data_IF_960451426153
#
_entry.id   IF_960451426153
#
_cell.length_a   1.000
_cell.length_b   1.000
_cell.length_c   1.000
_cell.angle_alpha   90.00
_cell.angle_beta   90.00
_cell.angle_gamma   90.00
#
_symmetry.space_group_name_H-M   'P 1'
#
loop_
_entity.id
_entity.type
_entity.pdbx_description
1 polymer ?
#
# COMPACT_ATOMS: atom_id res chain seq x y z
N UNK A 1 -11.39 16.45 -32.69
CA UNK A 1 -10.45 16.75 -33.32
C UNK A 1 -9.62 17.32 -32.34
N UNK A 2 -8.23 17.07 -32.23
CA UNK A 2 -7.38 17.54 -31.11
C UNK A 2 -7.16 18.91 -30.88
N UNK A 3 -7.57 19.77 -30.30
CA UNK A 3 -7.21 20.98 -29.59
C UNK A 3 -5.50 20.56 -28.79
N UNK A 4 -4.76 21.03 -29.26
CA UNK A 4 -3.88 22.07 -28.56
C UNK A 4 -2.23 22.03 -29.45
N UNK A 5 -1.93 23.15 -29.25
CA UNK A 5 -0.72 23.37 -30.29
C UNK A 5 0.87 22.19 -30.22
N UNK A 6 0.62 21.68 -28.79
CA UNK A 6 1.86 20.13 -28.67
C UNK A 6 1.23 18.97 -29.85
N UNK A 7 -0.36 18.77 -30.22
CA UNK A 7 -0.26 17.44 -31.01
C UNK A 7 -0.18 17.95 -32.18
N UNK A 8 -0.02 19.07 -32.88
CA UNK A 8 0.62 19.15 -34.05
C UNK A 8 1.66 19.19 -34.55
N UNK A 9 2.51 19.67 -33.37
CA UNK A 9 3.97 19.95 -32.81
C UNK A 9 4.50 18.51 -33.14
N UNK A 10 4.08 17.61 -32.54
CA UNK A 10 4.00 15.97 -32.13
C UNK A 10 4.60 15.17 -33.14
N UNK A 11 2.73 15.61 -33.82
CA UNK A 11 3.01 15.05 -35.45
C UNK A 11 3.82 15.35 -36.11
N UNK A 12 4.07 16.61 -36.53
CA UNK A 12 5.48 16.96 -37.54
C UNK A 12 6.52 16.56 -37.06
N UNK A 13 7.16 16.26 -35.71
CA UNK A 13 8.46 16.09 -35.34
C UNK A 13 8.17 14.61 -36.10
N UNK A 14 6.93 13.62 -35.67
CA UNK A 14 7.09 12.31 -36.28
C UNK A 14 7.04 12.23 -37.37
N UNK A 15 6.73 12.86 -38.30
CA UNK A 15 6.66 12.99 -39.89
C UNK A 15 7.84 12.92 -40.04
N UNK A 16 8.58 14.21 -39.98
CA UNK A 16 10.14 14.11 -40.09
C UNK A 16 11.16 13.21 -39.85
N UNK A 17 10.81 12.47 -38.85
CA UNK A 17 11.15 10.98 -38.36
C UNK A 17 11.21 9.88 -39.66
N UNK A 18 10.03 9.99 -40.01
CA UNK A 18 10.15 9.23 -41.41
C UNK A 18 10.28 9.68 -42.44
N UNK A 19 10.53 10.81 -42.78
CA UNK A 19 11.45 11.18 -44.25
C UNK A 19 12.61 10.91 -44.05
N UNK A 20 13.41 10.96 -43.36
CA UNK A 20 14.70 10.41 -42.60
C UNK A 20 14.66 8.90 -42.86
N UNK A 21 13.64 8.24 -43.41
CA UNK A 21 14.23 6.66 -43.69
C UNK A 21 13.22 6.55 -45.37
N UNK A 22 13.05 7.62 -46.05
CA UNK A 22 12.89 7.77 -47.72
C UNK A 22 11.26 7.44 -47.69
N UNK A 23 10.76 7.52 -47.05
CA UNK A 23 8.85 7.09 -46.51
C UNK A 23 8.36 8.12 -46.34
N UNK A 24 7.39 8.60 -47.77
CA UNK A 24 7.15 9.56 -47.65
C UNK A 24 4.98 9.53 -47.16
N UNK A 25 4.22 10.31 -46.65
CA UNK A 25 3.34 10.66 -46.02
C UNK A 25 2.10 9.32 -46.60
N UNK A 26 1.94 9.95 -47.36
CA UNK A 26 1.11 9.24 -48.26
C UNK A 26 1.59 7.83 -48.88
N UNK A 27 2.59 7.51 -49.03
CA UNK A 27 2.91 6.22 -49.50
C UNK A 27 2.28 4.87 -48.73
N UNK A 28 1.35 3.62 -49.47
CA UNK A 28 0.83 3.14 -48.58
C UNK A 28 1.58 1.58 -48.55
N UNK A 29 1.67 1.20 -47.29
CA UNK A 29 2.48 0.64 -46.12
C UNK A 29 1.80 -0.62 -46.00
N UNK A 30 2.77 -2.06 -46.16
CA UNK A 30 1.79 -3.22 -45.77
C UNK A 30 2.63 -3.29 -44.19
N UNK A 31 2.11 -4.23 -43.09
CA UNK A 31 2.93 -4.61 -42.09
C UNK A 31 4.14 -4.86 -42.15
N UNK A 32 4.59 -5.59 -42.98
CA UNK A 32 5.97 -6.12 -42.97
C UNK A 32 7.27 -4.94 -43.69
N UNK A 33 6.42 -4.44 -44.48
CA UNK A 33 7.05 -2.73 -44.43
C UNK A 33 7.45 -2.11 -43.15
N UNK A 34 6.20 -2.04 -42.34
CA UNK A 34 6.31 -0.91 -41.44
C UNK A 34 7.00 -1.66 -40.45
N UNK A 35 6.98 -3.15 -39.91
CA UNK A 35 8.22 -3.16 -39.10
C UNK A 35 9.65 -3.06 -39.87
N UNK A 36 9.52 -3.22 -40.60
CA UNK A 36 10.89 -2.79 -41.26
C UNK A 36 11.67 -1.53 -41.28
N UNK A 37 10.68 -0.58 -41.57
CA UNK A 37 10.73 0.83 -41.25
C UNK A 37 10.85 1.04 -39.18
N UNK A 38 10.40 0.29 -38.27
CA UNK A 38 10.72 0.57 -37.01
C UNK A 38 11.97 -0.30 -36.82
N UNK A 39 12.05 -1.09 -37.05
CA UNK A 39 13.34 -2.20 -36.89
C UNK A 39 14.51 -1.47 -37.92
N UNK A 40 14.53 -0.50 -38.59
CA UNK A 40 15.65 0.28 -39.63
C UNK A 40 15.52 1.14 -38.83
N UNK A 41 14.89 1.81 -38.53
CA UNK A 41 15.25 2.87 -36.89
C UNK A 41 15.36 2.84 -35.97
N UNK A 42 15.52 1.26 -35.12
CA UNK A 42 16.10 0.67 -34.03
C UNK A 42 17.42 0.25 -33.78
N UNK A 43 17.83 -0.39 -35.06
CA UNK A 43 18.60 -1.31 -35.72
C UNK A 43 19.16 -2.62 -35.06
N UNK A 44 17.70 -2.96 -34.12
CA UNK A 44 17.09 -4.06 -33.79
C UNK A 44 15.80 -4.35 -33.82
N UNK A 45 15.21 -5.49 -33.74
CA UNK A 45 13.56 -6.03 -33.96
C UNK A 45 12.62 -5.20 -32.96
N UNK A 46 11.75 -4.23 -33.63
CA UNK A 46 10.91 -3.49 -32.32
C UNK A 46 9.98 -4.88 -32.21
N UNK A 47 9.34 -4.42 -30.80
CA UNK A 47 8.10 -5.28 -30.39
C UNK A 47 7.50 -5.58 -31.43
N UNK A 48 7.07 -6.78 -31.46
CA UNK A 48 6.23 -7.01 -32.79
C UNK A 48 4.51 -7.05 -31.94
N UNK A 49 4.52 -7.14 -30.33
CA UNK A 49 3.05 -7.30 -30.06
C UNK A 49 2.56 -6.35 -30.07
N UNK A 50 3.29 -4.91 -29.33
CA UNK A 50 3.35 -3.64 -29.46
C UNK A 50 2.91 -3.55 -30.72
N UNK A 51 4.05 -3.74 -31.87
CA UNK A 51 3.54 -3.83 -33.45
C UNK A 51 1.88 -3.91 -34.13
N UNK A 52 1.54 -5.21 -33.35
CA UNK A 52 0.52 -5.65 -33.91
C UNK A 52 -0.86 -5.09 -33.17
N UNK A 53 -0.35 -4.41 -32.00
CA UNK A 53 -1.74 -3.78 -31.83
C UNK A 53 -1.68 -2.50 -32.44
N UNK A 54 -0.68 -2.18 -32.50
CA UNK A 54 -0.69 -0.74 -32.74
C UNK A 54 -1.46 -0.88 -34.93
N UNK A 55 -0.51 -1.72 -35.24
CA UNK A 55 -1.44 -1.80 -36.44
C UNK A 55 -3.01 -2.61 -36.50
N UNK A 56 -3.66 -3.63 -35.90
CA UNK A 56 -4.88 -3.36 -35.85
C UNK A 56 -5.54 -2.44 -35.25
N UNK A 57 -5.46 -1.54 -34.85
CA UNK A 57 -6.08 -0.20 -34.63
C UNK A 57 -6.19 1.06 -35.43
N UNK A 58 -5.76 0.82 -36.89
CA UNK A 58 -5.09 1.56 -37.85
C UNK A 58 -6.25 1.47 -38.95
N UNK A 59 -6.80 1.97 -39.46
CA UNK A 59 -7.32 2.31 -40.58
C UNK A 59 -6.95 1.87 -42.09
N UNK A 60 -7.40 0.13 -42.07
CA UNK A 60 -6.75 -0.27 -43.31
C UNK A 60 -7.30 0.10 -44.68
N UNK A 61 -6.88 0.54 -46.09
CA UNK A 61 -6.90 0.57 -47.18
C UNK A 61 -7.78 -1.13 -48.11
N UNK A 62 -8.12 -1.47 -48.69
CA UNK A 62 -8.92 -2.13 -49.20
C UNK A 62 -7.83 -3.75 -49.54
N UNK A 63 -6.62 -3.14 -49.29
CA UNK A 63 -5.31 -3.84 -49.35
C UNK A 63 -4.60 -4.34 -48.40
N UNK A 64 -5.41 -4.16 -47.26
CA UNK A 64 -4.52 -4.31 -45.69
C UNK A 64 -3.11 -3.24 -45.87
N UNK A 65 -3.39 -2.14 -46.15
CA UNK A 65 -2.55 -1.24 -46.14
C UNK A 65 -2.39 -0.30 -45.80
N UNK A 66 -2.13 0.60 -44.75
CA UNK A 66 -1.70 1.83 -43.90
C UNK A 66 -1.02 2.91 -44.24
N UNK A 67 -0.89 4.09 -44.07
CA UNK A 67 -0.50 5.69 -44.08
C UNK A 67 0.48 5.67 -43.16
N UNK A 68 1.42 6.48 -43.22
CA UNK A 68 1.88 7.27 -41.89
C UNK A 68 1.53 8.20 -41.24
N UNK A 69 0.70 9.11 -41.91
CA UNK A 69 -0.26 9.60 -41.07
C UNK A 69 -1.35 9.04 -40.33
N UNK A 70 -1.82 8.20 -40.70
CA UNK A 70 -2.78 6.50 -39.97
C UNK A 70 -2.41 6.61 -38.93
N UNK A 71 -1.24 5.41 -38.84
CA UNK A 71 0.30 5.18 -37.75
C UNK A 71 0.68 6.46 -36.65
N UNK A 72 0.92 7.88 -37.40
CA UNK A 72 0.93 8.81 -36.74
C UNK A 72 -0.35 9.32 -35.58
N UNK A 73 -1.57 9.20 -36.11
CA UNK A 73 -2.56 9.04 -35.29
C UNK A 73 -2.85 8.40 -34.09
N UNK A 74 -2.85 6.84 -34.31
CA UNK A 74 -2.93 5.89 -33.99
C UNK A 74 -2.05 5.89 -32.57
N UNK A 75 -0.32 6.10 -33.16
CA UNK A 75 0.32 6.43 -31.95
C UNK A 75 -0.04 7.44 -31.41
N UNK A 76 -0.09 8.69 -31.21
CA UNK A 76 -0.45 9.53 -30.54
C UNK A 76 -1.56 9.03 -29.61
N UNK A 77 -3.09 8.50 -30.41
CA UNK A 77 -3.94 7.67 -29.10
C UNK A 77 -3.21 6.84 -28.35
N UNK A 78 -2.14 6.12 -28.70
CA UNK A 78 -1.81 4.97 -27.92
C UNK A 78 -1.00 5.76 -26.63
N UNK A 79 -0.10 6.82 -27.15
CA UNK A 79 0.61 7.46 -25.69
C UNK A 79 -0.62 8.09 -24.83
N UNK A 80 -1.39 9.03 -25.71
CA UNK A 80 -2.72 9.32 -24.77
C UNK A 80 -3.30 8.27 -23.71
N UNK A 81 -3.72 6.95 -24.42
CA UNK A 81 -4.22 6.01 -23.56
C UNK A 81 -3.57 5.20 -22.69
N UNK A 82 -2.16 5.15 -22.80
CA UNK A 82 -0.77 4.99 -22.00
C UNK A 82 -0.76 5.82 -20.73
N UNK A 83 -0.75 7.08 -20.60
CA UNK A 83 -0.57 8.17 -19.69
C UNK A 83 -1.33 8.46 -18.78
N UNK A 84 -2.54 8.25 -19.65
CA UNK A 84 -4.14 8.22 -18.71
C UNK A 84 -3.76 6.96 -18.09
N UNK A 85 -3.58 5.62 -18.49
CA UNK A 85 -3.67 4.73 -17.66
C UNK A 85 -2.44 4.61 -16.25
N UNK A 86 -1.24 5.27 -16.64
CA UNK A 86 -0.15 5.78 -15.83
C UNK A 86 -1.11 6.12 -14.97
N UNK A 87 -1.56 7.36 -15.25
CA UNK A 87 -2.36 8.56 -14.16
C UNK A 87 -3.33 7.61 -13.53
N UNK A 88 -3.87 7.38 -14.25
CA UNK A 88 -4.87 6.15 -13.38
C UNK A 88 -4.27 4.79 -12.42
N UNK A 89 -3.56 4.73 -12.54
CA UNK A 89 -2.65 3.68 -11.64
C UNK A 89 -1.69 4.41 -10.10
N UNK A 90 -1.01 5.04 -10.42
CA UNK A 90 -0.79 6.31 -9.53
C UNK A 90 -1.69 6.76 -8.48
N UNK A 91 -2.75 7.40 -9.40
CA UNK A 91 -3.71 7.94 -8.15
C UNK A 91 -4.80 6.48 -7.25
N UNK A 92 -4.53 5.11 -8.35
CA UNK A 92 -4.85 4.04 -7.34
C UNK A 92 -3.70 3.79 -6.37
N UNK A 93 -2.55 3.74 -6.40
CA UNK A 93 -1.65 3.48 -5.43
C UNK A 93 -1.61 4.06 -4.53
N UNK A 94 -2.00 5.46 -4.67
CA UNK A 94 -2.06 6.90 -3.59
C UNK A 94 -3.04 6.41 -2.93
N UNK A 95 -4.47 6.43 -3.66
CA UNK A 95 -5.71 5.76 -2.55
C UNK A 95 -5.60 4.81 -1.69
N UNK A 96 -5.20 3.59 -2.52
CA UNK A 96 -4.90 2.60 -1.59
C UNK A 96 -4.26 2.30 -0.27
N UNK A 97 -2.89 3.33 -0.80
CA UNK A 97 -1.47 3.89 0.17
C UNK A 97 -2.42 4.33 1.81
N UNK A 98 -3.47 5.45 1.53
CA UNK A 98 -3.96 6.26 2.36
C UNK A 98 -4.77 5.39 2.88
N UNK A 99 -6.02 4.45 2.40
CA UNK A 99 -6.69 3.16 3.17
C UNK A 99 -6.11 2.78 3.75
N UNK A 100 -5.22 2.05 3.56
CA UNK A 100 -3.87 1.04 4.00
C UNK A 100 -3.65 1.71 5.39
N UNK A 101 -2.94 2.92 5.63
CA UNK A 101 -2.62 3.79 6.76
C UNK A 101 -3.23 3.97 7.71
N UNK A 102 -5.02 4.19 6.92
CA UNK A 102 -6.20 4.02 8.05
C UNK A 102 -6.62 2.98 8.44
N UNK A 103 -6.55 1.80 7.85
CA UNK A 103 -6.70 0.52 8.28
C UNK A 103 -5.36 0.32 9.37
N UNK A 104 -4.44 0.39 9.18
CA UNK A 104 -3.07 0.08 9.69
C UNK A 104 -3.01 1.02 11.27
N UNK A 105 -3.82 2.24 11.23
CA UNK A 105 -3.85 3.14 12.61
C UNK A 105 -5.15 2.30 13.20
N UNK A 106 -5.75 1.65 12.73
CA UNK A 106 -7.14 1.24 13.44
C UNK A 106 -6.45 -0.15 14.13
N UNK A 107 -5.81 -0.78 13.12
CA UNK A 107 -5.38 -2.23 13.49
C UNK A 107 -4.39 -1.79 14.93
N UNK A 108 -3.00 -0.88 14.96
CA UNK A 108 -2.76 -0.47 16.12
C UNK A 108 -3.21 -0.29 17.38
N UNK A 109 -4.32 0.75 16.51
CA UNK A 109 -5.04 0.88 18.43
C UNK A 109 -5.62 -0.08 18.75
N UNK A 110 -5.89 -1.21 18.30
CA UNK A 110 -6.95 -2.61 19.04
C UNK A 110 -6.07 -3.58 19.37
N UNK A 111 -4.91 -3.71 18.58
CA UNK A 111 -4.28 -5.30 18.95
C UNK A 111 -3.94 -5.26 20.06
N UNK A 112 -3.32 -4.55 20.88
CA UNK A 112 -3.28 -4.45 22.24
C UNK A 112 -4.20 -4.59 23.51
N UNK A 113 -5.36 -4.10 23.30
CA UNK A 113 -6.55 -3.99 23.48
C UNK A 113 -7.79 -4.97 23.39
N UNK A 114 -7.49 -5.83 22.28
CA UNK A 114 -8.56 -7.08 22.62
C UNK A 114 -8.30 -8.17 22.69
N UNK A 115 -9.69 -8.24 23.60
CA UNK A 115 -8.94 -9.20 24.51
C UNK A 115 -10.65 -10.38 23.82
N UNK A 116 -9.85 -11.96 23.62
CA UNK A 116 -10.34 -13.07 22.70
C UNK A 116 -10.55 -14.01 23.99
N UNK A 117 -11.41 -14.52 23.93
CA UNK A 117 -11.66 -15.66 24.51
C UNK A 117 -10.93 -17.39 24.50
N UNK A 118 -11.07 -18.42 25.06
CA UNK A 118 -10.22 -19.21 24.46
C UNK A 118 -10.62 -20.34 23.37
N UNK A 119 -11.84 -19.64 22.50
CA UNK A 119 -12.11 -19.54 21.40
C UNK A 119 -11.53 -19.11 20.41
N UNK A 120 -10.68 -17.79 20.59
CA UNK A 120 -10.56 -17.15 19.81
C UNK A 120 -11.48 -15.60 19.64
N UNK A 121 -12.67 -15.69 20.06
CA UNK A 121 -13.82 -15.06 19.50
C UNK A 121 -13.40 -13.94 20.87
N UNK A 122 -13.66 -12.33 20.08
CA UNK A 122 -13.71 -11.36 21.16
C UNK A 122 -14.71 -11.20 22.15
N UNK A 123 -14.60 -10.95 23.38
CA UNK A 123 -15.39 -10.88 24.14
C UNK A 123 -16.78 -10.59 24.01
N UNK A 124 -17.13 -9.10 23.21
CA UNK A 124 -18.65 -8.50 22.81
C UNK A 124 -17.93 -9.12 20.87
N UNK A 125 -17.96 -9.62 20.48
CA UNK A 125 -18.56 -10.60 19.57
C UNK A 125 -19.64 -10.97 18.98
N UNK A 126 -20.37 -10.31 17.76
CA UNK A 126 -21.64 -9.91 16.96
C UNK A 126 -21.55 -10.57 15.93
N UNK A 127 -23.01 -11.29 15.76
CA UNK A 127 -23.41 -11.69 14.55
C UNK A 127 -24.25 -10.60 14.08
N UNK A 128 -24.09 -10.13 12.47
CA UNK A 128 -24.84 -9.12 11.96
C UNK A 128 -25.58 -9.77 10.93
N UNK A 129 -27.07 -9.97 11.20
CA UNK A 129 -27.59 -10.23 10.46
C UNK A 129 -28.86 -9.79 9.95
N UNK A 130 -28.82 -9.04 8.61
CA UNK A 130 -29.65 -8.32 7.66
C UNK A 130 -31.05 -9.22 7.14
N UNK A 131 -31.89 -9.00 7.12
CA UNK A 131 -33.02 -9.47 6.93
C UNK A 131 -33.91 -8.57 5.42
N UNK A 132 -33.31 -9.21 4.35
CA UNK A 132 -33.80 -8.13 3.39
C UNK A 132 -34.91 -8.35 2.66
N UNK A 133 -35.00 -9.32 1.75
CA UNK A 133 -36.32 -9.76 1.00
C UNK A 133 -37.05 -11.03 0.70
N UNK A 134 -37.91 -11.35 1.09
CA UNK A 134 -38.45 -12.28 1.40
C UNK A 134 -39.50 -12.67 -0.38
N UNK A 135 -39.36 -14.07 -1.21
CA UNK A 135 -39.43 -14.74 -2.33
C UNK A 135 -40.55 -15.39 -2.61
N UNK A 136 -41.66 -15.39 -3.01
CA UNK A 136 -42.64 -16.55 -3.15
C UNK A 136 -43.42 -17.33 -2.16
N UNK A 137 -43.78 -16.34 -0.65
CA UNK A 137 -44.20 -16.57 0.30
C UNK A 137 -46.01 -16.91 0.12
N UNK A 138 -46.25 -17.84 0.45
CA UNK A 138 -47.82 -18.33 0.38
C UNK A 138 -48.41 -17.87 0.94
N UNK A 139 -47.90 -16.78 2.29
CA UNK A 139 -49.08 -15.99 3.00
C UNK A 139 -48.82 -14.78 3.18
N UNK A 140 -50.27 -14.00 2.86
CA UNK A 140 -50.20 -12.41 2.79
C UNK A 140 -49.52 -11.74 4.19
N UNK A 141 -49.46 -12.18 5.10
CA UNK A 141 -48.88 -11.44 6.54
C UNK A 141 -47.59 -12.83 6.91
N UNK A 142 -46.44 -12.07 7.05
CA UNK A 142 -45.22 -12.98 7.30
C UNK A 142 -44.13 -12.26 8.63
N UNK A 143 -44.36 -13.28 9.64
CA UNK A 143 -43.65 -12.49 10.42
C UNK A 143 -42.25 -13.66 10.76
N UNK A 144 -41.30 -13.06 11.22
CA UNK A 144 -39.99 -13.61 11.64
C UNK A 144 -39.49 -13.97 13.12
N UNK A 145 -39.09 -14.95 13.34
CA UNK A 145 -38.13 -14.83 14.82
C UNK A 145 -37.07 -15.77 14.08
N UNK A 146 -36.02 -14.87 14.51
CA UNK A 146 -34.42 -15.24 14.51
C UNK A 146 -34.00 -15.89 15.69
N UNK A 147 -33.32 -16.73 15.70
CA UNK A 147 -33.19 -17.55 16.62
C UNK A 147 -31.27 -18.08 17.00
N UNK A 148 -30.71 -17.58 17.69
CA UNK A 148 -29.46 -17.73 17.88
C UNK A 148 -29.25 -18.72 19.78
N UNK A 149 -29.16 -19.54 19.57
CA UNK A 149 -28.94 -20.24 21.23
C UNK A 149 -30.12 -19.71 22.31
N UNK A 150 -29.94 -18.80 23.05
CA UNK A 150 -30.62 -18.55 23.82
C UNK A 150 -31.09 -17.46 23.62
N UNK A 151 -30.54 -16.52 22.38
CA UNK A 151 -31.04 -15.27 21.82
C UNK A 151 -32.16 -15.42 21.18
N UNK A 152 -33.45 -14.63 20.69
CA UNK A 152 -34.82 -14.62 20.35
C UNK A 152 -34.78 -13.15 20.24
N UNK A 153 -35.17 -12.71 18.56
CA UNK A 153 -35.42 -11.65 18.10
C UNK A 153 -36.83 -12.00 17.19
N UNK A 154 -38.01 -11.12 17.34
CA UNK A 154 -39.04 -11.02 16.66
C UNK A 154 -39.23 -10.02 15.86
N UNK A 155 -39.12 -10.31 14.38
CA UNK A 155 -39.69 -9.75 13.80
C UNK A 155 -40.46 -9.31 12.81
N UNK A 156 -41.77 -7.96 13.53
CA UNK A 156 -42.93 -7.95 12.87
C UNK A 156 -44.05 -8.48 11.68
N UNK A 157 -44.96 -8.30 11.23
CA UNK A 157 -45.59 -9.02 10.50
C UNK A 157 -45.42 -7.74 9.19
N UNK A 158 -45.16 -8.39 8.21
CA UNK A 158 -44.85 -7.61 6.74
C UNK A 158 -45.92 -8.04 5.15
N UNK A 159 -46.47 -7.54 4.39
CA UNK A 159 -47.46 -7.82 4.03
C UNK A 159 -46.96 -8.47 2.56
N UNK A 160 -47.30 -8.95 1.82
CA UNK A 160 -47.57 -9.84 0.87
C UNK A 160 -46.61 -11.25 0.26
N UNK A 161 -46.84 -11.43 -0.56
CA UNK A 161 -45.83 -12.75 -1.02
C UNK A 161 -44.30 -12.03 -1.29
N UNK A 162 -43.85 -11.15 -1.18
CA UNK A 162 -42.48 -10.85 -1.37
C UNK A 162 -42.11 -9.72 -0.17
N UNK A 163 -42.12 -10.38 1.33
CA UNK A 163 -42.60 -9.48 2.03
C UNK A 163 -40.80 -8.49 2.42
N UNK A 164 -40.50 -7.32 2.54
CA UNK A 164 -39.16 -6.68 2.42
C UNK A 164 -39.03 -5.97 4.12
N UNK A 165 -37.94 -6.68 4.80
CA UNK A 165 -38.17 -6.75 6.07
C UNK A 165 -37.00 -5.55 6.35
N UNK A 166 -35.91 -5.28 5.32
CA UNK A 166 -34.73 -4.61 5.78
C UNK A 166 -34.41 -4.28 6.93
N UNK A 167 -34.68 -5.19 7.53
CA UNK A 167 -34.05 -5.73 9.19
C UNK A 167 -32.97 -5.87 9.70
N UNK A 168 -31.99 -4.90 10.57
CA UNK A 168 -30.30 -5.69 11.42
C UNK A 168 -30.80 -6.16 12.38
N UNK A 169 -30.46 -7.30 12.46
CA UNK A 169 -30.39 -8.16 14.18
C UNK A 169 -28.88 -8.33 14.70
N UNK A 170 -28.74 -8.60 15.70
CA UNK A 170 -27.54 -8.29 16.06
C UNK A 170 -27.46 -9.46 17.34
N UNK A 171 -26.49 -10.52 17.44
CA UNK A 171 -26.38 -11.69 18.18
C UNK A 171 -25.38 -11.59 18.70
N UNK A 172 -25.29 -12.04 20.14
CA UNK A 172 -23.52 -12.36 20.80
C UNK A 172 -23.12 -13.96 20.48
N UNK A 173 -21.89 -13.77 20.16
CA UNK A 173 -21.11 -15.41 19.94
C UNK A 173 -20.72 -15.61 20.66
N UNK A 174 -20.32 -16.85 21.55
CA UNK A 174 -19.66 -16.90 22.21
C UNK A 174 -18.28 -18.20 22.05
N UNK A 175 -18.85 -19.40 21.03
CA UNK A 175 -17.89 -20.40 20.62
C UNK A 175 -17.88 -20.60 19.44
N UNK A 176 -18.44 -19.86 18.20
CA UNK A 176 -18.36 -19.98 16.84
C UNK A 176 -19.43 -21.16 16.11
N UNK A 177 -19.85 -22.29 17.40
CA UNK A 177 -20.54 -22.96 16.33
C UNK A 177 -21.73 -22.90 17.15
N UNK A 178 -22.35 -21.96 16.93
CA UNK A 178 -23.76 -21.46 17.34
C UNK A 178 -24.41 -21.81 15.80
N UNK A 179 -25.90 -21.78 15.87
CA UNK A 179 -26.75 -22.15 14.35
C UNK A 179 -27.60 -21.12 14.55
N UNK A 180 -27.89 -20.75 13.80
CA UNK A 180 -29.15 -19.20 13.79
C UNK A 180 -29.78 -19.80 12.74
N UNK A 181 -30.97 -20.25 12.82
CA UNK A 181 -32.17 -20.34 12.66
C UNK A 181 -33.15 -19.23 12.70
N UNK A 182 -34.10 -19.40 11.77
CA UNK A 182 -35.36 -18.41 10.79
C UNK A 182 -36.39 -19.17 11.04
N UNK A 183 -37.10 -18.97 11.54
CA UNK A 183 -38.61 -19.04 11.92
C UNK A 183 -39.94 -18.57 11.27
N UNK A 184 -40.22 -18.54 10.01
CA UNK A 184 -41.22 -18.24 9.39
C UNK A 184 -42.52 -18.02 9.67
N UNK A 185 -44.36 -17.22 10.19
CA UNK A 185 -45.09 -18.03 10.23
C UNK A 185 -45.74 -16.62 9.95
N UNK A 186 -47.37 -17.10 9.79
CA UNK A 186 -48.41 -16.17 9.18
C UNK A 186 -49.35 -16.44 10.14
N UNK A 187 -50.08 -15.51 10.94
CA UNK A 187 -50.70 -15.37 11.41
C UNK A 187 -52.43 -15.04 10.88
N UNK A 188 -53.00 -16.56 10.99
CA UNK A 188 -54.20 -16.15 10.17
C UNK A 188 -55.72 -16.48 11.14
N UNK A 189 -56.65 -15.27 11.36
CA UNK A 189 -57.59 -15.89 12.10
C UNK A 189 -58.10 -17.03 11.99
N UNK A 190 -58.75 -17.88 13.25
CA UNK A 190 -58.20 -17.80 14.75
C UNK A 190 -56.70 -17.50 15.32
N UNK A 191 -56.28 -16.30 15.43
CA UNK A 191 -54.59 -16.22 15.85
C UNK A 191 -53.80 -17.31 15.67
N UNK A 192 -53.76 -18.70 15.76
CA UNK A 192 -52.74 -19.32 15.36
C UNK A 192 -51.72 -19.65 14.32
N UNK A 193 -50.41 -19.25 15.50
CA UNK A 193 -49.52 -19.11 14.54
C UNK A 193 -49.18 -20.50 13.71
N UNK A 194 -49.09 -20.34 12.37
CA UNK A 194 -48.66 -21.44 11.17
C UNK A 194 -47.14 -21.11 10.97
N UNK A 195 -46.48 -22.35 10.81
CA UNK A 195 -45.16 -22.28 10.30
C UNK A 195 -45.16 -22.04 9.37
N UNK A 196 -44.49 -21.50 8.17
CA UNK A 196 -44.45 -21.08 6.63
C UNK A 196 -43.07 -21.76 6.57
N UNK A 197 -42.15 -21.91 7.32
CA UNK A 197 -41.01 -22.49 7.03
C UNK A 197 -39.78 -22.18 7.88
N UNK A 198 -38.46 -22.84 7.78
CA UNK A 198 -37.61 -22.71 8.40
C UNK A 198 -36.35 -22.80 7.76
N UNK A 199 -35.02 -22.14 8.39
CA UNK A 199 -33.70 -21.91 7.21
C UNK A 199 -32.76 -22.14 8.95
N UNK A 200 -32.04 -23.04 8.60
CA UNK A 200 -31.11 -23.12 9.53
C UNK A 200 -29.41 -22.83 9.18
N UNK A 201 -28.60 -21.86 9.67
CA UNK A 201 -27.42 -21.39 9.40
C UNK A 201 -26.14 -21.40 9.83
N UNK A 202 -25.32 -22.42 9.36
CA UNK A 202 -24.12 -22.94 10.17
C UNK A 202 -23.14 -21.47 10.05
N UNK A 203 -22.97 -20.94 10.94
CA UNK A 203 -21.78 -19.77 11.07
C UNK A 203 -20.36 -19.47 10.40
N UNK A 204 -20.39 -21.28 10.26
CA UNK A 204 -18.46 -22.21 9.28
C UNK A 204 -18.01 -20.76 8.15
N UNK A 205 -19.55 -20.63 7.31
CA UNK A 205 -19.21 -19.68 6.05
C UNK A 205 -18.75 -18.27 6.36
N UNK A 206 -19.12 -17.64 7.40
CA UNK A 206 -18.19 -16.28 8.06
C UNK A 206 -16.91 -15.75 8.26
N UNK A 207 -16.10 -17.30 8.68
CA UNK A 207 -15.10 -17.37 9.07
C UNK A 207 -14.20 -16.36 8.72
N UNK A 208 -14.18 -16.21 7.22
CA UNK A 208 -13.41 -14.67 6.76
C UNK A 208 -13.77 -13.15 6.95
N UNK A 209 -15.07 -13.31 8.18
CA UNK A 209 -15.56 -12.15 8.96
C UNK A 209 -16.00 -10.92 7.98
N UNK A 210 -16.13 -10.94 6.49
CA UNK A 210 -16.37 -10.35 5.25
C UNK A 210 -18.11 -10.33 5.47
N UNK A 211 -18.92 -9.26 4.83
CA UNK A 211 -20.44 -9.34 4.97
C UNK A 211 -20.96 -10.21 3.27
N UNK A 212 -21.80 -11.51 3.91
CA UNK A 212 -21.68 -12.99 2.67
C UNK A 212 -23.69 -12.20 2.23
N UNK A 213 -23.97 -12.13 1.41
CA UNK A 213 -25.09 -12.35 0.79
C UNK A 213 -25.79 -13.56 -0.11
N UNK A 214 -26.81 -14.29 1.23
CA UNK A 214 -27.35 -15.54 0.49
C UNK A 214 -28.52 -15.50 0.52
N UNK A 215 -28.79 -16.44 -0.66
CA UNK A 215 -30.49 -16.48 -1.04
C UNK A 215 -30.40 -18.00 -0.61
N UNK A 216 -31.71 -18.00 0.78
CA UNK A 216 -31.82 -19.57 1.12
C UNK A 216 -33.08 -19.73 0.80
N UNK A 217 -33.44 -21.27 0.82
CA UNK A 217 -34.41 -21.99 0.76
C UNK A 217 -35.25 -22.32 1.61
N UNK A 218 -36.60 -22.34 1.88
CA UNK A 218 -37.33 -22.69 3.15
C UNK A 218 -37.54 -23.65 3.02
N UNK A 219 -37.44 -24.48 4.75
CA UNK A 219 -37.92 -25.95 4.73
C UNK A 219 -38.91 -26.15 5.44
N UNK A 220 -40.14 -26.53 5.03
CA UNK A 220 -41.11 -27.15 6.06
C UNK A 220 -41.38 -27.80 7.08
N UNK A 221 -42.47 -28.26 7.39
CA UNK A 221 -42.60 -28.98 8.64
C UNK A 221 -41.52 -30.31 9.25
N UNK A 222 -42.25 -30.66 8.03
CA UNK A 222 -41.65 -31.96 7.23
C UNK A 222 -40.08 -32.54 6.65
N UNK A 223 -39.49 -31.64 6.70
CA UNK A 223 -37.92 -30.98 5.99
C UNK A 223 -38.34 -31.05 4.63
N UNK A 224 -39.08 -30.66 3.87
CA UNK A 224 -39.04 -30.83 2.21
C UNK A 224 -38.59 -29.39 2.12
N UNK A 225 -37.96 -28.87 0.66
CA UNK A 225 -37.89 -27.70 0.35
C UNK A 225 -38.74 -27.37 -0.43
N UNK A 226 -39.50 -25.76 0.11
CA UNK A 226 -40.75 -25.34 -0.24
C UNK A 226 -39.94 -24.16 -1.27
N UNK A 227 -41.04 -23.48 -2.22
CA UNK A 227 -40.43 -22.65 -3.48
C UNK A 227 -40.33 -21.13 -3.18
N UNK A 228 -40.67 -21.08 -1.50
CA UNK A 228 -40.22 -19.94 -0.72
C UNK A 228 -38.82 -19.66 -0.22
N UNK A 229 -37.92 -18.29 -0.60
CA UNK A 229 -36.92 -18.11 -0.25
C UNK A 229 -36.90 -16.99 0.11
N UNK A 230 -35.27 -16.44 1.17
CA UNK A 230 -35.17 -15.48 1.67
C UNK A 230 -33.81 -14.92 1.23
N UNK A 231 -34.03 -13.36 0.76
CA UNK A 231 -32.51 -12.99 1.09
C UNK A 231 -32.16 -12.66 2.34
N UNK A 232 -30.83 -12.34 2.83
CA UNK A 232 -30.22 -12.02 4.20
C UNK A 232 -28.79 -11.53 3.74
N UNK A 233 -28.23 -10.74 4.28
CA UNK A 233 -27.18 -10.69 4.63
C UNK A 233 -26.47 -10.43 5.92
N UNK A 234 -25.37 -11.31 6.34
CA UNK A 234 -24.81 -12.03 7.11
C UNK A 234 -23.33 -11.03 7.69
N UNK A 235 -22.91 -10.70 8.48
CA UNK A 235 -21.04 -11.24 9.02
C UNK A 235 -20.97 -10.88 10.48
N UNK A 236 -20.32 -12.14 10.68
CA UNK A 236 -19.37 -11.98 11.69
C UNK A 236 -18.18 -11.42 12.10
N UNK A 237 -17.87 -10.69 12.98
CA UNK A 237 -16.86 -10.21 12.90
C UNK A 237 -16.42 -10.90 14.68
N UNK A 238 -15.58 -11.57 14.93
CA UNK A 238 -14.70 -12.47 15.88
C UNK A 238 -13.59 -12.23 16.52
N UNK A 239 -12.75 -11.89 15.66
CA UNK A 239 -11.34 -10.87 15.63
C UNK A 239 -11.28 -9.63 15.34
N UNK A 240 -11.44 -8.93 15.42
CA UNK A 240 -11.06 -7.32 14.59
C UNK A 240 -9.58 -7.04 14.30
N UNK A 241 -8.49 -7.20 15.24
CA UNK A 241 -7.48 -7.50 14.94
C UNK A 241 -7.13 -8.11 13.21
N UNK A 242 -7.78 -9.61 13.70
CA UNK A 242 -7.52 -10.16 12.66
C UNK A 242 -8.50 -10.16 10.85
N UNK A 243 -9.69 -9.15 11.53
CA UNK A 243 -10.06 -9.19 10.14
C UNK A 243 -9.11 -7.42 9.53
N UNK A 244 -8.92 -6.55 10.41
CA UNK A 244 -7.94 -5.62 10.19
C UNK A 244 -6.64 -5.91 8.85
N UNK A 245 -6.43 -7.06 9.68
CA UNK A 245 -5.05 -7.32 9.17
C UNK A 245 -5.23 -7.76 7.54
N UNK A 246 -6.18 -8.99 8.10
CA UNK A 246 -6.70 -9.53 6.54
C UNK A 246 -6.94 -7.94 5.28
N UNK A 247 -7.81 -7.02 5.96
CA UNK A 247 -8.04 -5.64 5.09
C UNK A 247 -6.29 -5.11 4.01
N UNK A 248 -5.66 -5.17 5.31
CA UNK A 248 -4.49 -4.63 5.14
C UNK A 248 -3.49 -5.19 4.21
N UNK A 249 -3.48 -6.89 4.32
CA UNK A 249 -3.07 -8.05 3.24
C UNK A 249 -3.74 -7.30 2.01
N UNK A 250 -4.99 -7.18 2.01
CA UNK A 250 -5.92 -6.77 0.47
C UNK A 250 -5.83 -5.53 -0.18
N UNK A 251 -5.41 -4.48 1.02
CA UNK A 251 -4.45 -3.41 0.27
C UNK A 251 -2.97 -3.44 -0.78
N UNK A 252 -2.94 -4.39 0.46
CA UNK A 252 -1.30 -4.20 0.03
C UNK A 252 -1.00 -5.07 -1.20
N UNK A 253 -2.02 -6.04 -1.57
CA UNK A 253 -2.34 -7.14 -3.00
C UNK A 253 -2.46 -6.14 -4.18
N UNK A 254 -3.77 -5.31 -3.61
CA UNK A 254 -4.15 -3.91 -4.43
C UNK A 254 -3.13 -2.71 -4.88
N UNK A 255 -2.22 -2.54 -4.23
CA UNK A 255 -0.61 -1.80 -4.42
C UNK A 255 -0.18 -2.67 -5.00
N UNK A 256 0.15 -3.72 -4.87
CA UNK A 256 0.98 -4.38 -5.73
C UNK A 256 0.75 -5.09 -7.26
N UNK A 257 -0.51 -5.08 -7.48
CA UNK A 257 -1.24 -5.34 -8.67
C UNK A 257 -0.87 -3.92 -9.61
N UNK A 258 -1.66 -2.78 -8.67
CA UNK A 258 -1.46 -1.40 -9.26
C UNK A 258 -0.16 -1.04 -9.71
N UNK A 259 0.88 -1.39 -9.23
CA UNK A 259 2.75 -1.17 -9.43
C UNK A 259 2.94 -2.16 -10.31
N UNK A 260 2.57 -2.97 -10.39
CA UNK A 260 2.77 -4.27 -11.86
C UNK A 260 2.52 -3.69 -13.05
N UNK A 261 1.30 -3.19 -12.68
CA UNK A 261 0.55 -2.60 -13.93
C UNK A 261 1.03 -1.29 -14.10
N UNK A 262 1.54 -0.63 -13.65
CA UNK A 262 2.67 1.07 -13.76
C UNK A 262 4.12 0.61 -14.60
N UNK A 263 4.45 -0.16 -14.01
CA UNK A 263 5.69 -1.04 -14.50
C UNK A 263 5.70 -1.40 -15.88
N UNK A 264 4.41 -2.13 -16.49
CA UNK A 264 4.38 -2.74 -17.77
C UNK A 264 3.75 -1.63 -18.46
N UNK A 265 2.93 -0.48 -18.24
CA UNK A 265 2.36 0.86 -18.99
C UNK A 265 3.28 2.12 -19.12
N UNK A 266 3.95 1.89 -17.80
CA UNK A 266 5.98 2.44 -18.37
C UNK A 266 6.51 1.75 -19.55
N UNK A 267 7.00 0.95 -19.18
CA UNK A 267 7.45 -0.36 -20.45
C UNK A 267 6.99 -0.24 -21.84
N UNK A 268 6.17 -0.13 -22.06
CA UNK A 268 5.23 0.15 -23.48
C UNK A 268 5.04 1.05 -23.64
N UNK A 269 4.82 2.13 -22.92
CA UNK A 269 5.23 3.30 -23.35
C UNK A 269 6.43 3.67 -23.76
N UNK A 270 7.50 3.48 -22.86
CA UNK A 270 8.94 3.38 -23.45
C UNK A 270 9.34 2.79 -24.80
N UNK A 271 9.14 1.65 -25.17
CA UNK A 271 8.70 0.84 -26.22
C UNK A 271 8.68 1.66 -27.42
N UNK A 272 7.26 1.87 -26.86
CA UNK A 272 6.64 3.10 -28.37
C UNK A 272 7.68 4.35 -28.58
N UNK A 273 8.04 4.51 -27.47
CA UNK A 273 9.27 5.82 -28.10
C UNK A 273 10.36 5.55 -28.21
N UNK A 274 11.17 4.77 -27.94
CA UNK A 274 11.93 4.22 -28.73
C UNK A 274 12.65 4.15 -30.02
N UNK A 275 11.93 4.22 -30.66
CA UNK A 275 12.24 4.39 -32.42
C UNK A 275 12.47 5.80 -32.82
N UNK A 276 11.83 6.57 -32.15
CA UNK A 276 11.82 8.11 -32.23
C UNK A 276 12.36 8.88 -31.14
N UNK A 277 13.36 9.23 -31.56
CA UNK A 277 14.37 10.37 -30.49
C UNK A 277 14.20 11.71 -30.81
N UNK A 278 14.27 12.05 -31.27
CA UNK A 278 13.62 13.43 -31.68
C UNK A 278 12.44 14.16 -30.68
N UNK A 279 11.42 13.00 -31.08
CA UNK A 279 10.23 12.97 -30.33
C UNK A 279 10.31 12.85 -29.07
N UNK A 280 11.05 12.09 -28.29
CA UNK A 280 11.33 12.14 -27.37
C UNK A 280 11.83 13.82 -26.48
N UNK A 281 13.12 13.71 -27.48
CA UNK A 281 13.45 15.40 -26.71
C UNK A 281 12.23 16.72 -27.08
N UNK A 282 11.50 16.17 -27.94
CA UNK A 282 10.55 17.59 -27.36
C UNK A 282 9.14 17.56 -26.36
N UNK A 283 9.05 15.95 -26.08
CA UNK A 283 8.18 15.55 -25.06
C UNK A 283 9.07 16.21 -23.85
N UNK A 284 10.86 15.63 -23.62
CA UNK A 284 11.01 16.39 -22.59
C UNK A 284 11.12 17.66 -22.47
N UNK A 285 11.25 18.85 -23.26
CA UNK A 285 11.43 19.75 -23.32
C UNK A 285 9.82 20.63 -23.09
N UNK A 286 9.19 20.07 -23.37
CA UNK A 286 7.54 20.24 -22.90
C UNK A 286 6.87 20.06 -21.56
N UNK A 287 7.57 19.11 -20.79
CA UNK A 287 7.57 18.72 -19.47
C UNK A 287 8.39 19.73 -18.29
N UNK A 288 9.98 20.00 -19.25
CA UNK A 288 10.38 20.85 -18.59
C UNK A 288 9.66 22.68 -18.28
N UNK A 289 9.03 22.30 -19.65
CA UNK A 289 8.29 23.69 -19.58
C UNK A 289 7.03 24.15 -18.38
N UNK A 290 6.49 22.86 -18.49
CA UNK A 290 5.10 23.08 -17.88
C UNK A 290 5.74 22.61 -16.13
N UNK A 291 6.39 22.44 -15.64
CA UNK A 291 7.57 22.40 -14.54
C UNK A 291 8.11 23.85 -13.81
N UNK A 292 8.24 24.85 -15.02
CA UNK A 292 8.67 25.83 -14.97
C UNK A 292 7.68 27.22 -14.88
N UNK A 293 6.11 26.91 -15.50
CA UNK A 293 5.19 27.65 -15.39
C UNK A 293 4.57 27.55 -13.96
N UNK A 294 4.24 26.06 -13.56
CA UNK A 294 3.34 25.72 -12.56
C UNK A 294 4.59 26.12 -10.95
N UNK A 295 4.46 27.05 -10.61
CA UNK A 295 5.29 27.56 -9.60
C UNK A 295 4.56 26.81 -8.21
N UNK A 296 3.44 25.89 -8.02
CA UNK A 296 3.34 25.11 -7.04
C UNK A 296 4.42 23.58 -6.94
N UNK A 297 4.48 23.23 -6.00
CA UNK A 297 5.81 22.09 -5.70
C UNK A 297 4.86 21.27 -6.09
N UNK A 298 4.87 20.69 -6.98
CA UNK A 298 3.80 19.19 -7.35
C UNK A 298 4.48 18.33 -6.40
N UNK A 299 3.51 17.39 -5.71
CA UNK A 299 4.02 16.51 -5.61
C UNK A 299 5.10 15.46 -6.51
N UNK A 300 6.17 15.87 -6.38
CA UNK A 300 6.99 15.52 -7.66
C UNK A 300 7.59 14.43 -7.61
N UNK A 301 6.89 13.03 -7.84
CA UNK A 301 7.31 12.01 -8.32
C UNK A 301 8.26 12.40 -9.77
N UNK A 302 9.45 12.28 -9.47
CA UNK A 302 10.45 12.68 -10.29
C UNK A 302 10.41 11.66 -11.69
N UNK A 303 9.99 11.91 -12.74
CA UNK A 303 10.56 10.92 -14.29
C UNK A 303 12.06 10.80 -14.41
N UNK A 304 12.63 9.81 -13.63
CA UNK A 304 14.08 10.12 -14.13
C UNK A 304 13.92 9.44 -15.64
N UNK A 305 14.86 9.50 -16.25
CA UNK A 305 15.10 8.91 -17.33
C UNK A 305 15.45 7.51 -17.08
N UNK A 306 15.27 6.93 -18.07
CA UNK A 306 15.15 5.56 -17.81
C UNK A 306 16.71 5.21 -18.61
N UNK A 307 17.68 5.23 -17.58
CA UNK A 307 19.01 4.47 -17.88
C UNK A 307 19.92 4.51 -16.34
N UNK A 308 18.82 3.23 -15.69
CA UNK A 308 19.31 2.32 -14.66
C UNK A 308 18.46 1.36 -14.29
N UNK A 309 18.86 0.41 -14.91
CA UNK A 309 18.86 -1.02 -14.70
C UNK A 309 20.16 -1.10 -13.54
N UNK A 310 19.62 -0.69 -12.25
CA UNK A 310 20.40 -1.20 -11.33
C UNK A 310 20.10 -0.51 -9.75
N UNK A 311 20.03 -1.15 -8.88
CA UNK A 311 19.86 -0.57 -7.26
C UNK A 311 18.90 0.72 -7.18
N UNK A 312 17.93 0.65 -6.61
CA UNK A 312 17.47 1.48 -5.62
C UNK A 312 18.63 0.64 -3.84
N UNK A 313 19.35 1.35 -3.88
CA UNK A 313 20.05 1.26 -2.59
C UNK A 313 19.29 0.98 -1.93
N UNK A 314 19.07 -0.23 -0.82
CA UNK A 314 18.23 -0.51 -0.06
C UNK A 314 19.24 0.39 1.13
N UNK A 315 19.37 1.21 1.31
CA UNK A 315 20.18 2.27 2.63
C UNK A 315 20.20 1.71 4.02
N UNK A 316 18.88 1.57 4.24
CA UNK A 316 19.14 0.86 5.52
C UNK A 316 19.13 -0.72 5.50
N UNK A 317 19.41 -1.37 4.77
CA UNK A 317 20.47 -2.75 4.55
C UNK A 317 21.60 -2.77 4.50
N UNK A 318 21.85 -1.44 3.98
CA UNK A 318 23.60 -1.29 3.77
C UNK A 318 23.84 -0.43 5.16
N UNK A 319 23.13 0.40 5.56
CA UNK A 319 23.39 1.10 6.87
C UNK A 319 23.58 0.18 8.00
N UNK A 320 22.56 -0.94 8.55
CA UNK A 320 22.54 -2.24 9.38
C UNK A 320 23.91 -2.83 9.38
N UNK A 321 24.39 -3.57 7.73
CA UNK A 321 25.21 -4.39 7.44
C UNK A 321 26.73 -3.33 8.09
N UNK A 322 26.72 -1.84 7.38
CA UNK A 322 28.25 -1.54 8.11
C UNK A 322 28.20 -1.39 9.51
N UNK A 323 27.07 -0.98 10.14
CA UNK A 323 26.95 -0.80 11.57
C UNK A 323 28.04 -2.46 12.17
N UNK A 324 27.21 -3.90 11.69
CA UNK A 324 27.84 -4.52 11.89
C UNK A 324 29.43 -5.02 11.75
N UNK A 325 29.56 -4.74 10.52
CA UNK A 325 30.74 -4.60 10.33
C UNK A 325 31.96 -3.45 11.10
N UNK A 326 31.20 -2.54 10.97
CA UNK A 326 32.06 -1.62 12.47
C UNK A 326 31.86 -2.31 13.66
N UNK A 327 31.07 -2.94 14.30
CA UNK A 327 31.19 -3.37 15.35
C UNK A 327 31.94 -4.83 15.76
N UNK A 328 31.92 -5.49 14.42
CA UNK A 328 32.61 -6.46 14.43
C UNK A 328 33.92 -5.87 14.61
N UNK A 329 34.51 -5.09 13.55
CA UNK A 329 36.14 -4.23 13.57
C UNK A 329 35.99 -4.03 15.21
N UNK A 330 35.18 -3.52 16.25
CA UNK A 330 35.63 -2.59 17.26
C UNK A 330 35.82 -3.53 18.16
N UNK A 331 34.78 -4.92 18.42
CA UNK A 331 35.74 -6.10 18.99
C UNK A 331 36.99 -6.33 18.90
N UNK A 332 37.48 -6.85 18.08
CA UNK A 332 38.89 -6.84 17.51
C UNK A 332 40.04 -5.78 17.59
N UNK A 333 39.78 -4.89 17.81
CA UNK A 333 40.45 -3.65 17.77
C UNK A 333 40.54 -3.56 19.58
N UNK A 334 39.73 -4.03 19.90
CA UNK A 334 39.68 -4.37 21.65
C UNK A 334 40.71 -4.86 22.36
N UNK A 335 41.11 -5.99 21.61
CA UNK A 335 42.31 -6.54 22.06
C UNK A 335 43.64 -5.62 22.11
N UNK A 336 43.68 -4.66 21.17
CA UNK A 336 44.90 -3.77 21.16
C UNK A 336 44.55 -1.85 22.04
N UNK A 337 43.26 -1.60 21.37
CA UNK A 337 42.79 -0.48 22.44
C UNK A 337 41.42 -0.50 22.39
N UNK A 338 41.04 0.22 23.78
CA UNK A 338 39.54 -0.11 24.04
C UNK A 338 38.95 1.00 22.77
N UNK A 339 38.16 0.18 22.49
CA UNK A 339 37.16 0.89 21.21
C UNK A 339 35.54 1.19 22.09
N UNK A 340 35.19 0.87 23.24
CA UNK A 340 33.65 1.08 24.29
C UNK A 340 32.89 1.86 23.51
N UNK A 341 33.48 3.31 23.20
CA UNK A 341 32.61 3.81 22.72
C UNK A 341 32.02 3.65 21.19
N UNK A 342 32.42 2.82 20.24
CA UNK A 342 32.02 2.49 19.34
C UNK A 342 30.79 1.06 19.34
N UNK A 343 31.27 0.04 19.76
CA UNK A 343 30.29 -0.69 20.78
C UNK A 343 29.28 0.25 21.17
N UNK A 344 29.14 0.93 22.10
CA UNK A 344 28.03 1.67 22.97
C UNK A 344 27.02 2.27 21.38
N UNK A 345 27.71 2.54 20.51
CA UNK A 345 27.47 3.35 19.37
C UNK A 345 26.39 2.80 18.67
N UNK A 346 26.82 1.41 18.11
CA UNK A 346 26.63 0.45 17.53
C UNK A 346 25.57 -0.33 17.77
N UNK A 347 25.53 -0.99 19.50
CA UNK A 347 24.63 -1.09 20.14
C UNK A 347 23.43 -0.45 20.53
N UNK A 348 23.26 0.72 21.30
CA UNK A 348 22.23 1.81 21.23
C UNK A 348 21.81 2.02 19.47
N UNK A 349 22.56 2.14 18.53
CA UNK A 349 21.52 1.78 17.15
C UNK A 349 21.07 0.55 16.54
N UNK A 350 21.71 -0.32 17.33
CA UNK A 350 20.88 -1.84 16.62
C UNK A 350 19.64 -1.68 17.20
N UNK A 351 19.53 -1.19 18.70
CA UNK A 351 18.20 -1.32 19.30
C UNK A 351 17.36 -0.43 18.90
N UNK A 352 17.59 0.91 18.67
CA UNK A 352 16.34 1.65 18.05
C UNK A 352 15.95 1.57 16.86
N UNK A 353 17.45 0.55 15.76
CA UNK A 353 16.62 0.17 14.57
C UNK A 353 15.49 -0.79 14.32
N UNK A 354 16.00 -1.65 15.92
CA UNK A 354 14.75 -2.94 15.31
C UNK A 354 13.61 -2.71 16.26
N UNK A 355 13.69 -1.81 16.89
CA UNK A 355 12.34 -0.96 17.84
C UNK A 355 11.75 -0.29 17.07
N UNK A 356 12.28 0.27 15.84
CA UNK A 356 11.98 1.41 14.93
C UNK A 356 11.79 2.71 15.34
N UNK A 357 12.62 3.01 16.15
CA UNK A 357 12.74 4.23 16.76
C UNK A 357 13.39 5.06 16.56
N UNK A 358 14.14 5.11 15.21
CA UNK A 358 14.60 5.98 14.79
C UNK A 358 14.09 7.43 13.79
N UNK A 359 14.85 8.43 14.25
CA UNK A 359 14.26 9.62 13.80
C UNK A 359 15.19 10.32 13.39
N UNK A 360 14.83 11.61 12.71
CA UNK A 360 16.00 12.24 11.50
C UNK A 360 17.07 12.83 13.15
N UNK A 361 16.79 13.60 14.26
CA UNK A 361 17.51 14.02 15.33
C UNK A 361 18.39 12.74 15.66
N UNK A 362 17.87 11.79 15.67
CA UNK A 362 18.36 10.67 16.33
C UNK A 362 19.47 10.16 15.46
N UNK A 363 19.09 10.09 14.25
CA UNK A 363 20.53 9.90 13.36
C UNK A 363 21.40 11.09 12.98
N UNK A 364 21.07 12.14 13.25
CA UNK A 364 21.85 13.34 13.54
C UNK A 364 23.08 13.05 14.62
N UNK A 365 22.52 12.53 15.87
CA UNK A 365 23.05 12.31 17.24
C UNK A 365 24.04 11.07 16.86
N UNK A 366 23.87 9.92 16.43
CA UNK A 366 24.50 9.33 16.05
C UNK A 366 26.25 9.74 14.74
N UNK A 367 25.51 10.33 14.01
CA UNK A 367 26.59 11.09 13.02
C UNK A 367 27.83 11.46 13.74
N UNK A 368 27.50 12.98 14.55
CA UNK A 368 27.95 13.34 15.55
C UNK A 368 28.92 12.47 16.16
N UNK A 369 28.18 11.50 16.84
CA UNK A 369 29.45 10.20 17.80
C UNK A 369 30.14 9.71 17.18
N UNK A 370 29.59 9.05 15.90
CA UNK A 370 30.71 8.38 14.95
C UNK A 370 31.88 9.25 14.46
N UNK A 371 31.27 10.57 14.38
CA UNK A 371 32.24 11.60 14.07
C UNK A 371 33.64 11.84 15.04
N UNK A 372 32.98 12.22 16.35
CA UNK A 372 33.39 12.25 17.55
C UNK A 372 34.84 10.76 17.85
N UNK A 373 34.17 9.50 17.65
CA UNK A 373 34.81 8.93 17.41
C UNK A 373 36.27 8.57 16.82
N UNK A 374 35.58 8.88 15.18
CA UNK A 374 36.56 9.06 13.86
C UNK A 374 37.75 9.99 14.38
N UNK A 375 37.85 11.28 14.97
CA UNK A 375 38.50 12.19 15.83
C UNK A 375 39.60 10.83 16.84
N UNK A 376 38.78 10.66 17.82
CA UNK A 376 39.67 10.06 18.69
C UNK A 376 40.59 8.77 18.04
N UNK A 377 40.41 8.26 17.27
CA UNK A 377 40.99 7.13 16.44
C UNK A 377 42.22 8.31 15.86
N UNK A 378 41.76 9.03 15.24
CA UNK A 378 42.69 9.73 14.22
C UNK A 378 44.01 10.38 15.09
N UNK A 379 43.17 10.57 16.35
CA UNK A 379 44.85 11.69 16.80
C UNK A 379 45.80 10.15 17.89
N UNK A 380 44.46 9.10 17.77
CA UNK A 380 45.75 7.81 18.70
C UNK A 380 46.47 7.16 17.45
N UNK A 381 45.87 7.41 16.00
CA UNK A 381 46.69 6.90 14.78
C UNK A 381 47.96 7.45 14.72
N UNK A 382 47.68 8.91 15.10
CA UNK A 382 48.87 10.02 15.22
C UNK A 382 50.15 9.77 15.92
N UNK A 383 49.59 9.36 17.33
CA UNK A 383 50.57 9.22 18.34
C UNK A 383 51.36 8.18 18.14
N UNK A 384 50.91 7.26 17.29
CA UNK A 384 51.02 5.81 17.70
C UNK A 384 51.99 5.51 16.50
N UNK A 385 51.32 5.94 15.00
CA UNK A 385 52.21 5.95 14.04
C UNK A 385 53.55 6.66 13.63
N UNK A 386 54.12 7.24 14.63
CA UNK A 386 55.40 8.05 14.54
C UNK A 386 55.89 6.75 15.08
N UNK A 387 56.21 5.59 16.14
CA UNK A 387 56.49 5.01 16.60
C UNK A 387 56.79 3.95 15.48
N UNK A 388 56.02 3.52 14.22
CA UNK A 388 55.64 2.64 13.72
C UNK A 388 56.48 2.39 12.69
N UNK A 389 57.33 3.71 11.79
CA UNK A 389 57.81 3.80 10.64
C UNK A 389 59.58 4.25 11.15
N UNK A 390 59.76 4.25 12.47
CA UNK A 390 60.71 4.69 12.76
C UNK A 390 61.78 3.95 13.25
N UNK A 391 62.82 3.47 12.72
CA UNK A 391 64.07 1.64 12.93
C UNK A 391 64.51 2.46 13.61
N UNK A 392 64.46 2.77 14.84
CA UNK A 392 65.01 2.87 16.28
C UNK A 392 65.25 1.73 17.10
N UNK A 393 66.37 0.96 16.94
CA UNK A 393 66.90 0.36 17.78
C UNK A 393 67.37 0.71 18.78
N UNK A 394 66.19 0.95 20.04
CA UNK A 394 66.56 1.13 21.44
C UNK A 394 66.29 -0.01 21.92
N UNK A 395 67.60 -0.20 23.05
CA UNK A 395 67.82 -1.98 23.75
C UNK A 395 66.30 -2.06 24.82
N UNK A 396 65.68 -1.12 24.85
CA UNK A 396 65.01 -1.58 26.22
C UNK A 396 63.38 -1.72 24.91
N UNK A 397 63.38 -2.05 24.21
CA UNK A 397 62.33 -2.46 23.15
C UNK A 397 62.52 -4.11 23.14
N UNK A 398 63.46 -4.70 24.15
CA UNK A 398 63.33 -6.47 23.84
C UNK A 398 62.25 -6.99 25.29
N UNK A 399 61.55 -6.41 25.99
CA UNK A 399 60.64 -6.48 26.88
C UNK A 399 59.26 -6.35 25.86
N UNK A 400 59.11 -5.37 24.98
CA UNK A 400 57.94 -5.03 24.26
C UNK A 400 57.79 -5.45 22.85
N UNK A 401 58.24 -6.32 22.83
CA UNK A 401 58.77 -7.33 21.36
C UNK A 401 57.30 -7.91 21.08
N UNK A 402 56.57 -8.70 22.47
CA UNK A 402 55.28 -9.31 22.03
C UNK A 402 54.16 -8.10 22.19
N UNK A 403 53.72 -7.12 22.71
CA UNK A 403 52.61 -5.86 22.82
C UNK A 403 53.02 -5.64 20.97
N UNK A 404 54.28 -5.93 20.53
CA UNK A 404 54.19 -4.63 19.13
C UNK A 404 52.99 -5.43 18.40
N UNK A 405 53.45 -7.21 18.42
CA UNK A 405 52.14 -7.82 17.23
C UNK A 405 50.91 -7.08 17.85
N UNK A 406 49.82 -7.44 18.53
CA UNK A 406 48.78 -6.99 18.79
C UNK A 406 48.55 -5.58 18.64
N UNK A 407 49.43 -4.59 18.89
CA UNK A 407 49.24 -3.17 18.35
C UNK A 407 49.43 -2.63 17.21
N UNK A 408 50.04 -3.20 16.41
CA UNK A 408 50.45 -3.38 15.19
C UNK A 408 49.23 -3.46 14.41
N UNK A 409 48.59 -4.83 14.83
CA UNK A 409 47.45 -5.26 14.29
C UNK A 409 46.05 -4.48 14.14
N UNK A 410 45.95 -4.04 15.57
CA UNK A 410 45.16 -3.07 16.34
C UNK A 410 45.07 -1.53 15.14
N UNK A 411 46.58 -0.95 15.19
CA UNK A 411 46.40 -0.23 13.84
C UNK A 411 46.17 -0.17 12.83
N UNK A 412 46.50 -1.22 12.07
CA UNK A 412 45.83 -1.21 10.45
C UNK A 412 44.16 -1.82 10.76
N UNK A 413 43.50 -2.66 11.51
CA UNK A 413 42.43 -2.39 11.75
C UNK A 413 41.94 -0.99 12.25
N UNK A 414 42.39 -0.13 12.60
CA UNK A 414 41.77 1.29 12.98
C UNK A 414 41.73 2.29 11.78
N UNK A 415 42.77 1.86 10.81
CA UNK A 415 42.61 2.31 9.25
C UNK A 415 41.90 1.69 8.41
N UNK A 416 41.43 0.20 8.11
CA UNK A 416 40.17 -0.13 7.64
C UNK A 416 38.58 0.23 8.70
N UNK A 417 38.92 0.24 9.85
CA UNK A 417 37.57 0.73 10.51
C UNK A 417 37.59 2.25 10.47
N UNK A 418 38.74 3.01 9.89
CA UNK A 418 37.83 4.60 10.01
C UNK A 418 37.67 4.76 8.85
N UNK A 419 38.32 3.78 6.97
CA UNK A 419 37.02 4.26 5.80
C UNK A 419 35.77 3.19 6.19
N UNK A 420 35.83 2.22 6.72
CA UNK A 420 33.81 2.05 7.31
C UNK A 420 32.97 2.48 8.10
N UNK A 421 33.78 3.58 8.91
CA UNK A 421 32.94 4.51 9.51
C UNK A 421 32.69 5.80 8.61
N UNK A 422 33.79 6.22 7.92
CA UNK A 422 33.21 7.21 6.92
C UNK A 422 32.27 6.74 5.55
N UNK A 423 32.18 5.72 5.56
CA UNK A 423 31.11 5.30 4.62
C UNK A 423 29.80 5.20 5.67
N UNK A 424 29.83 4.71 7.18
CA UNK A 424 28.65 4.64 7.72
C UNK A 424 27.97 6.39 8.12
N UNK A 425 28.76 7.45 8.33
CA UNK A 425 28.52 8.74 8.37
C UNK A 425 28.00 8.83 7.12
N UNK A 426 28.67 9.15 5.67
CA UNK A 426 27.65 8.98 4.67
C UNK A 426 26.46 8.84 4.52
N UNK A 427 26.46 7.24 5.04
CA UNK A 427 24.82 6.21 4.69
C UNK A 427 24.14 6.97 6.36
N UNK A 428 24.42 7.28 7.44
CA UNK A 428 23.69 7.60 8.04
C UNK A 428 23.12 9.11 7.67
N UNK A 429 24.21 10.04 7.00
CA UNK A 429 23.65 11.87 6.18
C UNK A 429 22.50 11.32 5.27
N UNK A 430 23.15 10.59 4.63
CA UNK A 430 21.36 10.23 3.43
C UNK A 430 20.33 9.67 4.28
N UNK A 431 20.49 8.89 4.69
CA UNK A 431 19.42 8.35 5.54
C UNK A 431 18.33 9.28 6.31
N UNK A 432 19.20 10.04 6.94
CA UNK A 432 18.53 11.22 7.81
C UNK A 432 17.61 12.20 6.63
N UNK A 433 18.26 12.50 5.85
CA UNK A 433 17.36 13.23 4.62
C UNK A 433 15.87 12.03 4.28
N UNK A 434 15.83 11.52 4.26
CA UNK A 434 14.67 10.51 4.34
C UNK A 434 13.85 10.80 4.91
N UNK A 435 14.12 10.48 6.60
CA UNK A 435 13.61 11.01 7.24
C UNK A 435 12.56 11.92 7.95
N UNK A 436 10.98 11.71 8.36
CA UNK A 436 10.42 12.72 8.58
C UNK A 436 11.16 13.72 9.62
N UNK A 437 10.91 14.70 10.10
CA UNK A 437 11.49 15.84 11.40
C UNK A 437 10.40 15.80 12.30
N UNK A 438 10.61 14.69 13.56
CA UNK A 438 9.67 14.03 14.54
C UNK A 438 8.21 14.18 13.73
N UNK A 439 7.58 13.13 14.27
CA UNK A 439 6.37 13.31 14.71
C UNK A 439 6.64 13.55 16.04
N UNK A 440 5.78 14.93 16.44
CA UNK A 440 5.72 15.59 17.80
C UNK A 440 4.48 14.05 18.13
N UNK A 441 4.82 13.82 19.46
CA UNK A 441 3.56 13.67 20.15
C UNK A 441 2.18 14.39 20.00
N UNK A 442 1.65 14.25 18.89
CA UNK A 442 0.37 15.17 19.13
C UNK A 442 -0.06 13.84 20.34
N UNK A 443 0.29 13.96 21.58
CA UNK A 443 -0.65 13.86 22.57
C UNK A 443 -2.02 14.75 21.89
N UNK A 444 -3.13 13.86 22.29
CA UNK A 444 -3.98 14.36 21.63
C UNK A 444 -4.65 15.37 22.33
N UNK A 445 -4.63 16.75 21.42
CA UNK A 445 -4.98 17.68 22.28
C UNK A 445 -6.05 17.90 23.49
N UNK A 446 -6.18 17.54 24.09
CA UNK A 446 -7.15 17.61 25.76
C UNK A 446 -8.36 18.60 24.82
N UNK A 447 -7.76 20.10 24.50
CA UNK A 447 -8.86 20.91 24.07
C UNK A 447 -9.63 20.68 23.16
N UNK A 448 -9.22 19.66 21.82
CA UNK A 448 -10.03 19.04 20.49
C UNK A 448 -11.68 17.90 21.59
N UNK A 449 -10.69 17.19 21.91
CA UNK A 449 -11.74 16.38 23.05
C UNK A 449 -12.96 17.40 23.92
N UNK A 450 -12.53 18.32 24.84
CA UNK A 450 -13.43 19.05 25.21
C UNK A 450 -14.35 20.20 24.51
N UNK A 451 -14.02 20.57 23.63
CA UNK A 451 -15.01 20.93 22.38
C UNK A 451 -15.66 20.31 21.73
N UNK A 452 -15.36 18.89 21.34
CA UNK A 452 -16.68 17.94 20.79
C UNK A 452 -17.16 17.60 21.91
N UNK A 453 -16.80 17.10 23.08
CA UNK A 453 -17.90 16.53 23.99
C UNK A 453 -18.58 17.65 24.44
N UNK A 454 -18.40 19.19 24.45
CA UNK A 454 -19.30 20.03 25.27
C UNK A 454 -20.40 20.71 23.85
N UNK A 455 -20.22 20.46 22.62
CA UNK A 455 -20.56 20.33 21.23
C UNK A 455 -21.85 19.39 21.16
N UNK A 456 -21.37 18.03 21.66
CA UNK A 456 -22.41 17.00 21.90
C UNK A 456 -23.08 16.69 23.15
N UNK A 457 -22.36 18.19 24.12
CA UNK A 457 -23.94 18.06 25.38
C UNK A 457 -25.17 19.34 25.13
N UNK A 458 -23.99 20.38 24.26
CA UNK A 458 -25.07 21.39 23.39
C UNK A 458 -26.50 20.64 22.93
N UNK A 459 -26.01 19.95 22.06
CA UNK A 459 -26.93 19.53 20.95
C UNK A 459 -27.74 18.21 21.90
N UNK A 460 -27.43 17.69 23.16
CA UNK A 460 -28.43 16.72 23.47
C UNK A 460 -29.19 17.66 24.20
N UNK A 461 -29.13 18.68 24.61
CA UNK A 461 -30.05 19.35 25.84
C UNK A 461 -31.19 20.16 24.43
N UNK A 462 -30.59 20.80 23.33
CA UNK A 462 -31.61 21.39 22.04
C UNK A 462 -32.70 19.85 21.75
N UNK A 463 -32.23 19.06 22.21
CA UNK A 463 -33.09 18.08 21.56
C UNK A 463 -34.32 17.43 22.89
N UNK A 464 -34.56 17.73 23.85
CA UNK A 464 -34.87 17.24 24.88
C UNK A 464 -35.73 18.42 25.50
N UNK A 465 -36.03 19.33 24.69
CA UNK A 465 -36.62 20.65 25.43
C UNK A 465 -38.14 21.24 24.68
N UNK A 466 -38.50 20.44 23.71
CA UNK A 466 -39.40 20.78 22.98
C UNK A 466 -40.22 19.74 22.89
N UNK A 467 -41.02 18.81 23.95
CA UNK A 467 -42.32 18.25 23.99
C UNK A 467 -42.72 17.80 25.23
N UNK A 468 -42.94 18.93 25.81
CA UNK A 468 -43.87 18.35 26.86
C UNK A 468 -44.50 19.48 27.58
N UNK A 469 -45.85 20.29 26.87
CA UNK A 469 -46.53 20.90 27.02
C UNK A 469 -47.99 20.92 26.27
N UNK A 470 -48.78 20.32 25.80
CA UNK A 470 -50.28 20.52 25.62
C UNK A 470 -50.55 18.74 25.71
N UNK A 471 -51.73 18.68 26.21
CA UNK A 471 -52.71 17.41 26.78
C UNK A 471 -53.22 16.71 27.72
N UNK A 472 -54.00 17.70 28.11
CA UNK A 472 -55.22 17.00 29.50
C UNK A 472 -56.15 18.00 29.28
N UNK A 473 -57.09 17.65 28.33
CA UNK A 473 -58.29 18.52 28.71
C UNK A 473 -59.14 17.13 27.68
N UNK A 474 -60.30 16.77 28.12
CA UNK A 474 -61.06 15.78 27.80
C UNK A 474 -60.98 14.68 27.61
#
# INVERSE_FOLDING_TARGET
MPTSVNAIEKANVLRKEFLEIEINHDELLSIEQFYRCLDKKLRRQFDRELGDQLYQRMNKSFNNKVTVDEFIKVFLQAEEILKNKIEGCKKQILDYNKQRKYVSNQFDSIKDSERVNQYGIKEDSYLTVELLDGINFPAQNVSVIVKLENQKQEIHQQNGPSPQWNKTLNFKISTGLEELQLFFYTINHPNIPQLLGTVTLSLSHLTNQTKIEDCCQLFDKNGQQTQTKIKLRSQWIFNESKSLSQQIEVCNDQIKTAQDDLIDFEKDLATLYEPFPNYVQLIRSIEKEDLAINHQPPNTFVMTPINNVSSQYDYKLYTRLSILIVMGLSVFICFGKSQFLDLVICFFFIIEFEFNRLYRQRLIYYSIAVGISLLCDLVWAIKYSRGFWGSEDSETDKYYAIEKGPNRLALILIFVSFIFKLILCALLGALSQDMPEKLEEQLPNKNKQMKQQSFYQKNKTAQFGEDNSTFYNY
#
